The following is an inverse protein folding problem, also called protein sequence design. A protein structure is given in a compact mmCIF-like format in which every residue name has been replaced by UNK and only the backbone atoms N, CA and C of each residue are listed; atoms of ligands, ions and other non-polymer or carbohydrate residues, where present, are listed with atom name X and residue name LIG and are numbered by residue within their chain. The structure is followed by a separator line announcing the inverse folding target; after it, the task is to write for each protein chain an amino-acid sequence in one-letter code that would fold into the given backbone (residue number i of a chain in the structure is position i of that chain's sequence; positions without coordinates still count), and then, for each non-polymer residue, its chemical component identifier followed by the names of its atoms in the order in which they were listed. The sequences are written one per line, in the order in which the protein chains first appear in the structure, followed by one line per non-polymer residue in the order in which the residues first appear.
data_IF_390426699720
#
_entry.id   IF_390426699720
#
_cell.length_a   1.000
_cell.length_b   1.000
_cell.length_c   1.000
_cell.angle_alpha   90.00
_cell.angle_beta   90.00
_cell.angle_gamma   90.00
#
_symmetry.space_group_name_H-M   'P 1'
#
loop_
_entity.id
_entity.type
_entity.pdbx_description
1 polymer ?
#
# COMPACT_ATOMS: atom_id res chain seq x y z
N UNK A 1 5.79 -38.85 -6.26
CA UNK A 1 4.23 -38.33 -6.52
C UNK A 1 3.97 -37.05 -6.39
N UNK A 2 2.80 -37.49 -7.54
CA UNK A 2 2.54 -35.74 -8.81
C UNK A 2 1.49 -34.90 -7.98
N UNK A 3 2.26 -34.10 -7.66
CA UNK A 3 1.17 -33.31 -6.18
C UNK A 3 -0.09 -32.46 -6.93
N UNK A 4 -0.57 -32.76 -8.10
CA UNK A 4 -2.07 -32.80 -8.80
C UNK A 4 -1.96 -31.15 -8.71
N UNK A 5 -1.12 -30.23 -8.56
CA UNK A 5 -0.68 -29.02 -9.00
C UNK A 5 -1.66 -28.54 -10.30
N UNK A 6 -2.21 -28.05 -10.72
CA UNK A 6 -2.63 -27.12 -11.82
C UNK A 6 -1.70 -25.65 -11.80
N UNK A 7 -1.80 -25.31 -13.32
CA UNK A 7 -0.55 -24.05 -13.78
C UNK A 7 -1.78 -22.93 -13.66
N UNK A 8 -1.38 -21.97 -13.08
CA UNK A 8 -2.47 -20.53 -12.70
C UNK A 8 -1.54 -19.77 -13.67
N UNK A 9 -2.50 -18.28 -13.72
CA UNK A 9 -1.78 -17.49 -14.58
C UNK A 9 -1.14 -16.57 -13.47
N UNK A 10 -0.19 -15.87 -14.03
CA UNK A 10 0.56 -15.15 -12.92
C UNK A 10 -0.23 -14.23 -12.98
N UNK A 11 -0.81 -13.51 -13.86
CA UNK A 11 -2.05 -12.29 -13.09
C UNK A 11 -2.52 -12.62 -12.12
N UNK A 12 -3.22 -13.83 -11.86
CA UNK A 12 -4.01 -14.08 -10.87
C UNK A 12 -3.23 -13.82 -9.32
N UNK A 13 -2.15 -14.52 -9.72
CA UNK A 13 -1.07 -13.59 -8.45
C UNK A 13 -0.67 -12.90 -8.36
N UNK A 14 -0.87 -11.75 -9.20
CA UNK A 14 -0.33 -10.25 -9.05
C UNK A 14 -1.88 -9.50 -8.53
N UNK A 15 -3.12 -10.48 -8.80
CA UNK A 15 -4.53 -9.93 -8.31
C UNK A 15 -4.38 -9.87 -7.24
N UNK A 16 -4.46 -10.80 -6.31
CA UNK A 16 -4.47 -11.61 -4.90
C UNK A 16 -3.91 -11.10 -4.56
N UNK A 17 -2.18 -10.61 -4.86
CA UNK A 17 -1.35 -10.23 -4.11
C UNK A 17 -1.90 -8.10 -3.99
N UNK A 18 -2.34 -8.07 -4.41
CA UNK A 18 -2.94 -6.53 -4.91
C UNK A 18 -3.97 -5.97 -3.99
N UNK A 19 -5.33 -7.55 -3.89
CA UNK A 19 -6.06 -7.39 -2.80
C UNK A 19 -5.38 -7.33 -1.45
N UNK A 20 -4.89 -8.12 -1.43
CA UNK A 20 -3.94 -8.43 0.07
C UNK A 20 -2.92 -7.29 0.61
N UNK A 21 -2.94 -5.99 -0.45
CA UNK A 21 -2.24 -4.99 0.03
C UNK A 21 -1.01 -5.25 -0.08
N UNK A 22 -0.03 -6.61 -0.70
CA UNK A 22 1.48 -6.73 -1.17
C UNK A 22 1.96 -6.25 -2.47
N UNK A 23 2.89 -5.28 -2.88
CA UNK A 23 3.22 -4.94 -4.15
C UNK A 23 3.89 -5.99 -4.32
N UNK A 24 4.03 -6.43 -5.69
CA UNK A 24 4.83 -7.43 -6.60
C UNK A 24 5.58 -6.88 -7.44
N UNK A 25 5.22 -5.82 -8.31
CA UNK A 25 5.68 -5.54 -9.38
C UNK A 25 6.28 -3.77 -8.59
N UNK A 26 7.40 -3.43 -9.94
CA UNK A 26 7.66 -1.79 -9.77
C UNK A 26 8.13 -1.35 -7.87
N UNK A 27 8.16 -2.70 -7.43
CA UNK A 27 9.03 -2.22 -5.74
C UNK A 27 10.09 -1.77 -5.26
N UNK A 28 10.87 -1.16 -6.16
CA UNK A 28 11.49 -0.39 -6.47
C UNK A 28 11.06 1.33 -6.21
N UNK A 29 10.18 1.46 -6.73
CA UNK A 29 9.53 2.79 -6.69
C UNK A 29 9.10 3.17 -4.77
N UNK A 30 9.04 2.14 -4.52
CA UNK A 30 9.25 2.18 -2.96
C UNK A 30 10.52 2.85 -2.06
N UNK A 31 11.55 2.24 -2.51
CA UNK A 31 13.22 1.97 -2.22
C UNK A 31 13.23 3.53 -1.63
N UNK A 32 13.67 3.70 -0.40
CA UNK A 32 14.17 5.25 0.12
C UNK A 32 13.09 6.13 0.22
N UNK A 33 11.65 5.94 -0.12
CA UNK A 33 10.35 6.48 0.41
C UNK A 33 9.64 6.25 1.71
N UNK A 34 9.32 4.74 1.67
CA UNK A 34 8.88 4.10 2.84
C UNK A 34 9.75 3.39 3.92
N UNK A 35 9.64 3.26 5.08
CA UNK A 35 9.95 2.53 6.08
C UNK A 35 8.64 0.57 5.76
N UNK A 36 9.79 -0.51 6.26
CA UNK A 36 9.08 -1.32 6.18
C UNK A 36 7.68 -1.43 6.94
N UNK A 37 7.47 -1.31 8.01
CA UNK A 37 6.27 -0.70 9.01
C UNK A 37 5.04 0.22 8.22
N UNK A 38 5.89 1.37 7.34
CA UNK A 38 4.70 2.00 6.48
C UNK A 38 4.22 0.78 5.06
N UNK A 39 5.00 -0.16 4.90
CA UNK A 39 4.82 -0.90 4.39
C UNK A 39 3.93 -2.33 4.83
N UNK A 40 3.14 -1.89 5.60
CA UNK A 40 2.03 -3.00 6.76
C UNK A 40 3.16 -4.34 7.16
N UNK A 41 4.20 -4.17 7.21
CA UNK A 41 4.88 -5.35 7.50
C UNK A 41 4.76 -6.05 8.83
N UNK A 42 4.07 -5.39 9.76
CA UNK A 42 4.13 -5.77 10.95
C UNK A 42 2.74 -6.22 10.80
N UNK A 43 1.54 -5.25 10.34
CA UNK A 43 0.21 -6.38 9.99
C UNK A 43 0.61 -8.22 9.04
N UNK A 44 1.39 -8.32 8.41
CA UNK A 44 1.70 -9.15 7.51
C UNK A 44 2.52 -9.98 8.02
N UNK A 45 3.10 -9.72 9.42
CA UNK A 45 4.17 -10.64 10.15
C UNK A 45 5.51 -10.76 9.40
N UNK A 46 6.02 -9.36 8.69
CA UNK A 46 7.05 -9.41 8.09
C UNK A 46 8.02 -8.70 8.66
N UNK A 47 7.99 -8.39 9.92
CA UNK A 47 8.95 -7.95 11.02
C UNK A 47 8.31 -8.75 12.13
N UNK A 48 9.48 -9.33 13.28
CA UNK A 48 9.63 -9.89 14.61
C UNK A 48 10.25 -8.51 15.03
N UNK A 49 9.95 -8.28 16.05
CA UNK A 49 10.06 -7.36 16.94
C UNK A 49 10.82 -8.00 18.30
N UNK A 50 10.52 -9.19 18.27
CA UNK A 50 11.09 -10.05 19.81
C UNK A 50 12.63 -10.60 19.60
N UNK A 51 12.93 -10.79 17.82
CA UNK A 51 14.24 -10.82 17.70
C UNK A 51 15.18 -10.10 18.34
N UNK A 52 16.46 -10.47 18.38
CA UNK A 52 17.76 -9.58 18.59
C UNK A 52 18.12 -8.41 17.07
N UNK A 53 19.21 -7.22 17.90
CA UNK A 53 18.98 -6.32 16.78
C UNK A 53 19.60 -7.19 15.14
N UNK A 54 19.00 -6.04 14.35
CA UNK A 54 19.59 -5.96 12.95
C UNK A 54 19.31 -4.31 12.73
N UNK A 55 19.53 -4.34 11.53
CA UNK A 55 20.02 -2.85 11.18
C UNK A 55 18.51 -1.91 10.56
N UNK A 56 18.08 -0.84 10.53
CA UNK A 56 17.32 -0.13 10.56
C UNK A 56 16.32 -0.73 11.83
N UNK A 57 16.65 -1.24 13.29
CA UNK A 57 15.37 -1.52 13.88
C UNK A 57 14.84 -0.34 14.41
N UNK A 58 15.89 0.51 14.87
CA UNK A 58 15.79 1.75 15.87
C UNK A 58 14.32 2.53 15.16
N UNK A 59 14.58 2.98 13.98
CA UNK A 59 13.21 3.63 13.37
C UNK A 59 12.31 2.62 13.26
N UNK A 60 11.92 1.31 12.66
CA UNK A 60 11.09 1.26 13.14
C UNK A 60 10.38 0.88 14.31
N UNK A 61 11.34 0.46 15.29
CA UNK A 61 10.64 -0.08 16.58
C UNK A 61 10.10 1.39 17.07
N UNK A 62 10.40 2.85 16.88
CA UNK A 62 10.19 3.84 17.77
C UNK A 62 9.18 4.68 16.64
N UNK A 63 8.58 4.10 15.79
CA UNK A 63 7.44 4.26 15.05
C UNK A 63 6.21 3.76 15.52
N UNK A 64 6.73 1.86 15.73
CA UNK A 64 5.86 1.13 16.44
C UNK A 64 5.35 1.81 18.10
N UNK A 65 6.40 1.90 18.92
CA UNK A 65 6.17 1.95 20.31
C UNK A 65 5.66 3.47 20.49
N UNK A 66 5.92 4.69 19.85
CA UNK A 66 5.32 6.28 19.87
C UNK A 66 3.47 6.06 19.14
N UNK A 67 3.19 4.61 18.34
CA UNK A 67 2.04 4.86 18.24
C UNK A 67 2.38 6.45 16.78
N UNK A 68 3.41 6.37 16.43
CA UNK A 68 3.72 7.43 15.27
C UNK A 68 3.07 7.12 13.67
N UNK A 69 2.86 5.77 13.46
CA UNK A 69 2.27 5.62 12.20
C UNK A 69 1.53 6.33 11.47
N UNK A 70 1.70 7.20 11.20
CA UNK A 70 0.56 8.49 10.12
C UNK A 70 0.35 8.03 8.53
N UNK A 71 1.03 7.49 7.93
CA UNK A 71 0.72 6.67 6.76
C UNK A 71 1.38 5.68 5.97
N UNK A 72 0.88 4.76 5.60
CA UNK A 72 0.51 3.52 5.01
C UNK A 72 0.32 3.40 3.50
N UNK A 73 1.06 2.39 2.98
CA UNK A 73 0.66 1.66 1.36
C UNK A 73 -0.44 0.91 1.52
N UNK A 74 -1.33 1.28 0.44
CA UNK A 74 -2.84 0.68 0.22
C UNK A 74 -2.63 0.34 -1.22
N UNK A 75 -3.23 -0.53 -1.74
CA UNK A 75 -3.89 -1.12 -2.78
C UNK A 75 -4.92 0.03 -3.54
N UNK A 76 -4.63 0.58 -4.81
CA UNK A 76 -5.73 1.64 -5.78
C UNK A 76 -6.54 0.26 -6.59
N UNK A 77 -7.80 0.92 -6.23
CA UNK A 77 -8.35 0.41 -7.60
C UNK A 77 -8.74 1.76 -8.46
N UNK A 78 -8.32 1.39 -9.75
CA UNK A 78 -8.63 2.49 -10.63
C UNK A 78 -10.19 2.43 -11.39
N UNK A 79 -11.38 3.55 -11.34
CA UNK A 79 -12.53 3.58 -11.43
C UNK A 79 -12.74 3.78 -12.87
N UNK A 80 -12.21 4.94 -13.13
CA UNK A 80 -12.25 5.86 -14.43
C UNK A 80 -11.05 6.79 -14.73
N UNK A 81 -10.95 7.16 -15.93
CA UNK A 81 -10.14 8.22 -16.40
C UNK A 81 -8.63 7.35 -16.34
N UNK A 82 -7.38 8.49 -16.31
CA UNK A 82 -6.33 7.65 -16.81
C UNK A 82 -5.40 8.83 -15.39
N UNK A 83 -4.40 7.92 -15.19
CA UNK A 83 -3.56 8.48 -14.48
C UNK A 83 -2.31 9.52 -15.23
N UNK A 84 -2.24 10.77 -14.81
CA UNK A 84 -0.89 11.44 -15.36
C UNK A 84 -0.17 11.90 -14.46
N UNK A 85 1.08 12.77 -15.09
CA UNK A 85 1.77 13.45 -13.99
C UNK A 85 1.77 13.74 -12.82
N UNK A 86 0.57 13.98 -12.75
CA UNK A 86 0.09 14.42 -11.30
C UNK A 86 -0.31 13.14 -10.23
N UNK A 87 0.40 12.74 -9.98
CA UNK A 87 0.57 11.47 -8.30
C UNK A 87 0.03 11.88 -7.05
N UNK A 88 -0.86 13.22 -6.97
CA UNK A 88 -1.60 13.32 -5.51
C UNK A 88 -2.60 13.27 -5.63
N UNK A 89 -3.27 12.31 -4.40
CA UNK A 89 -4.45 12.20 -4.21
C UNK A 89 -5.18 13.18 -3.40
N UNK A 90 -6.17 14.03 -4.34
CA UNK A 90 -6.76 15.00 -3.23
C UNK A 90 -8.44 14.38 -3.00
N UNK A 91 -9.14 14.89 -1.92
CA UNK A 91 -10.38 15.06 -1.21
C UNK A 91 -10.67 16.48 -1.40
N UNK A 92 -10.99 17.02 -2.20
CA UNK A 92 -11.68 18.62 -2.94
C UNK A 92 -10.06 19.38 -2.94
N UNK A 93 -9.32 20.42 -1.52
CA UNK A 93 -8.35 20.40 -1.74
C UNK A 93 -7.81 19.85 -1.05
N UNK A 94 -7.80 18.92 -0.09
CA UNK A 94 -6.42 18.31 0.79
C UNK A 94 -6.31 16.69 0.04
N UNK A 95 -5.07 17.07 0.22
CA UNK A 95 -3.60 16.27 -0.07
C UNK A 95 -4.22 15.14 0.69
N UNK A 96 -4.41 13.86 0.63
CA UNK A 96 -4.23 12.87 1.15
C UNK A 96 -3.49 11.72 0.81
N UNK A 97 -2.67 11.90 0.08
CA UNK A 97 -1.50 11.05 -0.14
C UNK A 97 -1.29 11.10 -1.78
N UNK A 98 -0.33 9.84 -2.55
CA UNK A 98 0.05 9.98 -3.44
C UNK A 98 0.22 8.71 -4.52
N UNK A 99 0.34 8.10 -5.36
CA UNK A 99 0.81 7.03 -6.07
C UNK A 99 1.88 6.87 -6.03
N UNK A 100 2.36 5.47 -6.09
CA UNK A 100 3.70 5.76 -5.82
C UNK A 100 4.56 4.41 -6.90
N UNK A 101 3.45 3.43 -6.92
CA UNK A 101 3.29 2.26 -8.40
C UNK A 101 2.24 2.83 -9.50
N UNK A 102 2.56 3.09 -10.42
CA UNK A 102 1.49 2.83 -11.53
C UNK A 102 1.14 1.96 -12.79
N UNK A 103 0.67 0.73 -11.96
CA UNK A 103 0.38 -0.11 -13.05
C UNK A 103 -0.51 -0.82 -13.17
N UNK A 104 -0.56 -1.82 -13.77
CA UNK A 104 -1.95 -2.38 -13.50
C UNK A 104 -2.49 -3.08 -12.08
N UNK A 105 -2.02 -3.42 -10.84
CA UNK A 105 -1.92 -3.11 -10.01
C UNK A 105 -1.32 -2.00 -8.94
N UNK A 106 -1.98 -0.91 -8.96
CA UNK A 106 -1.27 0.16 -8.51
C UNK A 106 -1.43 0.36 -6.83
N UNK A 107 -0.54 0.86 -6.39
CA UNK A 107 -0.32 1.17 -4.95
C UNK A 107 -0.25 2.45 -4.71
N UNK A 108 -0.91 3.34 -3.77
CA UNK A 108 -0.79 4.57 -2.70
C UNK A 108 -0.14 4.85 -1.32
N UNK A 109 0.47 5.55 -1.27
CA UNK A 109 1.11 5.86 0.17
C UNK A 109 -0.06 6.62 0.73
N UNK A 110 -0.97 6.69 1.71
CA UNK A 110 -2.17 7.60 2.44
C UNK A 110 -1.74 7.80 3.51
N UNK A 111 -2.10 9.29 4.29
CA UNK A 111 -2.38 9.97 5.28
C UNK A 111 -3.64 8.66 5.94
N UNK A 112 -3.53 7.65 6.52
CA UNK A 112 -4.70 7.62 6.76
C UNK A 112 -5.72 7.65 8.20
N UNK A 113 -4.97 8.48 9.09
CA UNK A 113 -4.99 9.05 10.07
C UNK A 113 -5.66 10.62 9.79
N UNK A 114 -5.68 10.73 9.05
CA UNK A 114 -6.24 11.81 8.27
C UNK A 114 -8.24 11.92 8.33
N UNK A 115 -8.60 13.26 9.17
CA UNK A 115 -10.19 12.94 9.03
C UNK A 115 -10.79 13.24 7.71
N UNK A 116 -10.11 13.84 6.92
CA UNK A 116 -10.76 13.85 5.59
C UNK A 116 -10.53 12.68 4.81
N UNK A 117 -9.67 11.23 5.28
CA UNK A 117 -9.96 9.80 4.60
C UNK A 117 -10.66 9.06 4.82
N UNK A 118 -11.33 8.08 4.14
CA UNK A 118 -12.34 6.97 3.97
C UNK A 118 -11.84 5.90 3.39
N UNK A 119 -11.67 5.29 3.78
CA UNK A 119 -11.82 3.50 2.76
C UNK A 119 -13.52 3.61 1.80
N UNK A 120 -12.94 2.90 0.55
CA UNK A 120 -14.07 3.25 -0.13
C UNK A 120 -14.62 3.89 -0.75
N UNK A 121 -14.38 5.51 -0.14
CA UNK A 121 -14.63 6.99 -0.82
C UNK A 121 -14.09 6.81 -2.31
N UNK A 122 -14.72 7.62 -3.56
CA UNK A 122 -13.86 8.14 -4.19
C UNK A 122 -12.95 9.28 -4.28
N UNK A 123 -12.14 9.16 -4.86
CA UNK A 123 -11.23 10.51 -4.79
C UNK A 123 -10.93 10.58 -6.44
N UNK A 124 -9.89 11.82 -6.33
CA UNK A 124 -9.14 12.52 -7.69
C UNK A 124 -7.67 12.27 -7.29
N UNK A 125 -7.34 11.60 -8.54
CA UNK A 125 -5.47 11.61 -8.38
C UNK A 125 -5.40 12.29 -10.13
N UNK A 126 -4.79 13.29 -10.48
CA UNK A 126 -4.77 13.89 -11.73
C UNK A 126 -6.75 13.94 -12.37
N UNK A 127 -6.57 13.10 -13.60
CA UNK A 127 -8.00 13.12 -14.57
C UNK A 127 -8.09 11.93 -14.05
N UNK A 128 -7.66 10.54 -13.33
CA UNK A 128 -8.15 9.33 -12.95
C UNK A 128 -9.08 10.11 -11.74
N UNK A 129 -10.06 8.82 -11.91
CA UNK A 129 -11.21 8.65 -10.18
C UNK A 129 -10.50 7.52 -9.86
N UNK A 130 -10.41 7.28 -8.73
CA UNK A 130 -9.74 6.15 -7.99
C UNK A 130 -10.77 6.07 -6.34
N UNK A 131 -10.08 5.01 -5.81
CA UNK A 131 -10.85 4.05 -4.60
C UNK A 131 -9.44 3.63 -4.16
N UNK A 132 -9.28 3.55 -2.46
CA UNK A 132 -8.21 3.13 -1.46
C UNK A 132 -9.06 1.61 -0.91
N UNK A 133 -8.50 0.62 -1.78
CA UNK A 133 -8.82 -0.65 -0.92
C UNK A 133 -8.67 -0.61 0.67
N UNK A 134 -10.27 -1.37 1.71
CA UNK A 134 -9.35 -1.70 2.75
C UNK A 134 -9.21 -3.09 2.67
N UNK A 135 -7.68 -3.35 2.72
CA UNK A 135 -7.51 -4.70 3.15
C UNK A 135 -8.05 -5.65 4.10
N UNK A 136 -8.44 -6.94 4.15
CA UNK A 136 -8.54 -7.48 4.92
C UNK A 136 -8.15 -7.67 6.56
N UNK A 137 -6.87 -7.90 6.43
CA UNK A 137 -6.33 -7.74 7.83
C UNK A 137 -6.03 -6.41 8.47
N UNK A 138 -6.60 -5.27 8.36
CA UNK A 138 -6.97 -4.13 8.52
C UNK A 138 -7.90 -4.13 9.34
N UNK A 139 -8.11 -4.18 10.47
CA UNK A 139 -9.26 -4.05 11.63
C UNK A 139 -10.03 -2.41 11.74
#
# INVERSE_FOLDING_TARGET
KKLGLQSADKNEYYKLSHEIGIPQNNTEKLQNKLFGIECNFDELNAIDFKKGCYIGQENTARIKLKNKLSKRLFSVEKIEGNFTQDNIIKDNNFELGKILIFDQYPFAVIKFKDKNFKFEKKYKCGDAIIRIKKPSWLI
#
